data_IF_635873673715
#
_entry.id   IF_635873673715
#
_cell.length_a   1.000
_cell.length_b   1.000
_cell.length_c   1.000
_cell.angle_alpha   90.00
_cell.angle_beta   90.00
_cell.angle_gamma   90.00
#
_symmetry.space_group_name_H-M   'P 1'
#
loop_
_entity.id
_entity.type
_entity.pdbx_description
1 polymer ?
#
# COMPACT_ATOMS: atom_id res chain seq x y z
N UNK A 1 -8.08 4.53 -19.78
CA UNK A 1 -8.42 2.91 -20.18
C UNK A 1 -9.91 2.83 -19.93
N UNK A 2 -10.53 2.29 -21.13
CA UNK A 2 -12.01 1.81 -21.12
C UNK A 2 -12.26 0.50 -20.66
N UNK A 3 -12.70 -0.15 -20.24
CA UNK A 3 -13.42 -1.40 -19.77
C UNK A 3 -12.31 -2.49 -20.66
N UNK A 4 -13.01 -2.64 -22.12
CA UNK A 4 -12.49 -3.29 -22.93
C UNK A 4 -10.46 -3.28 -22.97
N UNK A 5 -9.85 -2.02 -22.92
CA UNK A 5 -8.63 -1.51 -23.19
C UNK A 5 -8.01 -2.41 -21.24
N UNK A 6 -8.74 -2.10 -20.46
CA UNK A 6 -8.22 -3.12 -19.44
C UNK A 6 -8.35 -4.60 -19.40
N UNK A 7 -9.11 -5.14 -19.95
CA UNK A 7 -9.29 -6.61 -20.19
C UNK A 7 -8.59 -7.11 -20.77
N UNK A 8 -7.87 -6.29 -21.97
CA UNK A 8 -7.07 -6.50 -23.09
C UNK A 8 -5.67 -6.50 -22.28
N UNK A 9 -5.10 -5.65 -21.81
CA UNK A 9 -3.81 -5.61 -20.96
C UNK A 9 -3.80 -6.65 -19.94
N UNK A 10 -5.04 -6.69 -19.01
CA UNK A 10 -4.89 -8.11 -18.17
C UNK A 10 -4.49 -9.37 -18.96
N UNK A 11 -5.28 -9.49 -20.05
CA UNK A 11 -5.02 -10.70 -20.62
C UNK A 11 -3.39 -11.23 -21.32
N UNK A 12 -3.21 -9.52 -21.95
CA UNK A 12 -1.88 -9.65 -22.29
C UNK A 12 -0.76 -9.87 -21.20
N UNK A 13 -0.88 -9.59 -19.88
CA UNK A 13 0.44 -9.76 -19.30
C UNK A 13 -0.21 -11.05 -18.40
N UNK A 14 -1.46 -11.84 -18.58
CA UNK A 14 -1.48 -13.29 -18.48
C UNK A 14 -0.75 -14.19 -19.38
N UNK A 15 -0.93 -14.00 -20.76
CA UNK A 15 0.01 -14.86 -21.09
C UNK A 15 1.11 -14.67 -21.18
N UNK A 16 2.15 -13.59 -20.38
CA UNK A 16 3.60 -13.62 -20.29
C UNK A 16 4.25 -13.75 -19.01
N UNK A 17 2.57 -13.46 -17.62
CA UNK A 17 3.36 -14.30 -16.48
C UNK A 17 2.15 -14.28 -15.80
N UNK A 18 2.36 -15.51 -14.82
CA UNK A 18 1.12 -15.57 -13.94
C UNK A 18 0.56 -14.85 -12.87
N UNK A 19 -0.53 -14.48 -13.45
CA UNK A 19 -1.16 -13.62 -13.07
C UNK A 19 -2.62 -13.95 -11.61
N UNK A 20 -2.45 -13.53 -10.54
CA UNK A 20 -3.56 -14.58 -9.64
C UNK A 20 -4.44 -13.56 -8.98
N UNK A 21 -3.68 -12.15 -9.07
CA UNK A 21 -4.31 -10.89 -8.46
C UNK A 21 -4.42 -9.57 -9.05
N UNK A 22 -5.28 -8.56 -9.19
CA UNK A 22 -5.32 -7.37 -9.48
C UNK A 22 -6.05 -6.41 -8.57
N UNK A 23 -4.92 -5.52 -8.44
CA UNK A 23 -5.56 -4.34 -7.14
C UNK A 23 -5.94 -3.26 -8.12
N UNK A 24 -7.45 -2.65 -8.26
CA UNK A 24 -7.64 -1.86 -8.73
C UNK A 24 -7.72 -0.69 -7.93
N UNK A 25 -6.51 0.41 -8.26
CA UNK A 25 -6.41 1.73 -7.63
C UNK A 25 -6.29 2.95 -8.27
N UNK A 26 -6.21 4.01 -8.05
CA UNK A 26 -5.74 5.37 -8.56
C UNK A 26 -5.97 6.35 -7.60
N UNK A 27 -7.23 7.59 -8.17
CA UNK A 27 -7.70 8.73 -7.71
C UNK A 27 -8.15 7.85 -6.44
N UNK A 28 -9.60 7.48 -7.09
CA UNK A 28 -10.92 6.78 -6.39
C UNK A 28 -11.50 5.88 -7.05
N UNK A 29 -11.34 4.55 -7.04
CA UNK A 29 -12.19 3.80 -8.43
C UNK A 29 -13.85 3.83 -7.91
N UNK A 30 -14.25 4.34 -7.57
CA UNK A 30 -15.92 4.36 -7.15
C UNK A 30 -15.65 5.57 -8.04
N UNK A 31 -15.27 6.86 -8.81
CA UNK A 31 -15.69 7.80 -9.72
C UNK A 31 -16.08 7.06 -11.30
N UNK A 32 -15.66 5.85 -11.09
CA UNK A 32 -16.11 5.11 -12.29
C UNK A 32 -17.30 4.55 -12.56
N UNK A 33 -18.36 4.59 -13.45
CA UNK A 33 -19.30 4.18 -13.29
C UNK A 33 -19.23 2.75 -13.65
N UNK A 34 -18.38 2.68 -14.40
CA UNK A 34 -18.22 0.48 -14.88
C UNK A 34 -17.26 0.07 -13.95
N UNK A 35 -16.79 0.11 -12.71
CA UNK A 35 -16.25 -0.30 -11.83
C UNK A 35 -16.99 -1.93 -11.62
N UNK A 36 -18.29 -2.15 -11.07
CA UNK A 36 -19.05 -3.55 -11.06
C UNK A 36 -18.55 -4.12 -12.12
N UNK A 37 -18.61 -4.15 -13.71
CA UNK A 37 -19.26 -4.71 -14.85
C UNK A 37 -17.32 -5.31 -14.92
N UNK A 38 -16.33 -4.24 -14.74
CA UNK A 38 -14.55 -4.23 -14.76
C UNK A 38 -14.56 -5.51 -13.62
N UNK A 39 -14.68 -5.16 -12.36
CA UNK A 39 -14.87 -5.89 -11.34
C UNK A 39 -14.90 -7.64 -11.34
N UNK A 40 -16.60 -7.48 -12.12
CA UNK A 40 -16.58 -8.79 -12.65
C UNK A 40 -16.54 -9.56 -13.38
N UNK A 41 -15.84 -9.07 -14.47
CA UNK A 41 -15.04 -9.41 -15.93
C UNK A 41 -13.45 -9.86 -15.04
N UNK A 42 -13.19 -9.28 -14.36
CA UNK A 42 -11.47 -9.75 -13.61
C UNK A 42 -11.93 -10.77 -12.83
N UNK A 43 -13.08 -11.01 -12.19
CA UNK A 43 -12.93 -12.03 -11.38
C UNK A 43 -13.82 -13.40 -12.18
N UNK A 44 -14.56 -13.40 -13.08
CA UNK A 44 -15.20 -14.60 -14.18
C UNK A 44 -13.81 -14.82 -14.43
N UNK A 45 -12.66 -14.28 -15.00
CA UNK A 45 -11.44 -14.48 -15.31
C UNK A 45 -10.81 -15.24 -14.14
N UNK A 46 -11.35 -15.64 -13.27
CA UNK A 46 -10.41 -16.33 -12.22
C UNK A 46 -9.68 -15.35 -11.47
N UNK A 47 -9.31 -14.63 -11.53
CA UNK A 47 -8.22 -12.98 -10.77
C UNK A 47 -9.36 -13.15 -9.23
N UNK A 48 -7.99 -12.95 -8.13
CA UNK A 48 -8.60 -12.40 -6.94
C UNK A 48 -8.60 -10.53 -7.60
N UNK A 49 -10.05 -9.87 -7.07
CA UNK A 49 -10.02 -8.47 -7.67
C UNK A 49 -9.74 -7.66 -6.20
N UNK A 50 -9.17 -6.95 -5.81
CA UNK A 50 -8.95 -5.91 -4.30
C UNK A 50 -9.23 -4.76 -4.85
N UNK A 51 -10.56 -3.98 -4.68
CA UNK A 51 -10.68 -2.62 -4.78
C UNK A 51 -10.32 -1.26 -3.82
N UNK A 52 -9.21 -0.82 -3.84
CA UNK A 52 -8.74 0.17 -2.71
C UNK A 52 -9.33 1.27 -3.20
N UNK A 53 -9.83 1.78 -1.99
CA UNK A 53 -10.49 2.99 -1.82
C UNK A 53 -10.50 4.12 -0.84
N UNK A 54 -10.52 5.19 -0.84
CA UNK A 54 -10.98 6.15 0.15
C UNK A 54 -12.01 5.64 0.96
N UNK A 55 -13.05 5.17 0.50
CA UNK A 55 -14.23 5.04 1.63
C UNK A 55 -15.22 5.98 1.25
N UNK A 56 -15.14 7.16 0.72
CA UNK A 56 -16.02 8.11 0.61
C UNK A 56 -17.29 8.12 -0.37
N UNK A 57 -17.01 7.27 -1.29
CA UNK A 57 -18.11 7.15 -2.22
C UNK A 57 -18.59 5.95 -2.53
N UNK A 58 -18.25 5.14 -1.32
CA UNK A 58 -19.63 3.98 -1.00
C UNK A 58 -20.95 4.89 -0.99
N UNK A 59 -21.39 4.10 -1.71
CA UNK A 59 -22.99 3.87 -1.33
C UNK A 59 -23.52 2.75 -1.36
N UNK A 60 -25.00 2.77 -0.83
CA UNK A 60 -25.73 1.73 -1.40
C UNK A 60 -26.23 1.09 -2.37
N UNK A 61 -26.81 2.03 -3.12
CA UNK A 61 -26.87 2.05 -4.71
C UNK A 61 -25.55 1.33 -5.08
N UNK A 62 -24.47 1.65 -4.79
CA UNK A 62 -23.04 1.40 -5.39
C UNK A 62 -22.57 0.16 -5.10
N UNK A 63 -23.40 -0.17 -4.18
CA UNK A 63 -22.42 -1.44 -3.20
C UNK A 63 -23.48 -2.36 -4.07
N UNK A 64 -24.87 -2.44 -4.09
CA UNK A 64 -25.82 -3.33 -4.90
C UNK A 64 -25.00 -3.49 -6.11
N UNK A 65 -24.22 -2.76 -6.92
CA UNK A 65 -24.05 -3.23 -8.40
C UNK A 65 -22.55 -4.33 -8.17
N UNK A 66 -21.69 -3.95 -7.01
CA UNK A 66 -20.64 -4.49 -6.81
C UNK A 66 -20.94 -6.17 -7.49
N UNK A 67 -20.54 -6.97 -7.39
CA UNK A 67 -20.31 -8.70 -7.35
C UNK A 67 -20.35 -8.92 -6.37
N UNK A 68 -20.96 -10.15 -5.83
CA UNK A 68 -20.74 -11.06 -4.58
C UNK A 68 -19.42 -11.34 -3.89
N UNK A 69 -19.18 -11.09 -2.95
CA UNK A 69 -17.83 -11.83 -2.59
C UNK A 69 -16.53 -10.47 -3.12
N UNK A 70 -16.86 -9.36 -3.46
CA UNK A 70 -16.04 -8.43 -3.61
C UNK A 70 -15.08 -8.12 -2.48
N UNK A 71 -13.93 -7.79 -2.38
CA UNK A 71 -12.57 -7.57 -1.62
C UNK A 71 -12.09 -6.18 -1.96
N UNK A 72 -12.47 -5.06 -0.91
CA UNK A 72 -11.99 -3.69 -0.34
C UNK A 72 -10.89 -4.26 0.18
N UNK A 73 -10.25 -2.67 0.03
CA UNK A 73 -8.76 -2.12 1.03
C UNK A 73 -9.68 -0.91 1.03
N UNK A 74 -10.01 -0.49 2.38
CA UNK A 74 -10.30 0.90 2.55
C UNK A 74 -9.63 2.23 3.49
N UNK A 75 -9.08 2.84 3.36
CA UNK A 75 -8.10 3.90 4.37
C UNK A 75 -9.23 4.54 4.81
N UNK A 76 -8.81 4.54 6.42
CA UNK A 76 -8.85 4.98 7.56
C UNK A 76 -7.41 5.60 8.11
N UNK A 77 -7.08 6.94 8.34
CA UNK A 77 -5.67 7.04 9.20
C UNK A 77 -5.90 7.02 10.47
N UNK A 78 -7.05 7.40 11.22
CA UNK A 78 -7.43 7.40 12.63
C UNK A 78 -8.84 7.65 13.11
N UNK A 79 -9.25 6.47 14.13
CA UNK A 79 -10.45 6.70 14.47
C UNK A 79 -10.80 8.16 15.25
N UNK A 80 -9.96 9.00 15.29
CA UNK A 80 -10.63 10.29 15.79
C UNK A 80 -10.60 11.13 14.26
N UNK A 81 -11.53 12.07 14.44
CA UNK A 81 -11.92 12.58 13.43
C UNK A 81 -11.44 13.64 12.45
N UNK A 82 -10.74 14.33 13.67
CA UNK A 82 -9.61 15.68 13.01
C UNK A 82 -8.72 14.84 12.51
N UNK A 83 -8.16 13.69 13.03
CA UNK A 83 -6.87 13.28 12.45
C UNK A 83 -7.30 13.19 11.41
N UNK A 84 -8.38 12.11 11.22
CA UNK A 84 -8.40 11.36 9.97
C UNK A 84 -8.08 12.83 8.83
N UNK A 85 -9.55 13.76 9.17
CA UNK A 85 -10.19 14.92 7.96
C UNK A 85 -8.63 15.44 7.55
N UNK A 86 -7.73 15.63 8.49
CA UNK A 86 -6.30 16.82 8.82
C UNK A 86 -5.83 15.83 7.44
N UNK A 87 -5.22 14.71 7.86
CA UNK A 87 -4.34 13.40 7.20
C UNK A 87 -5.31 13.16 5.43
N UNK A 88 -6.30 13.15 5.53
CA UNK A 88 -7.06 12.96 4.09
C UNK A 88 -7.39 14.11 3.82
N UNK A 89 -6.93 15.64 4.22
CA UNK A 89 -6.91 16.29 3.45
C UNK A 89 -8.23 17.43 3.26
N UNK A 90 -9.32 16.85 3.82
CA UNK A 90 -10.68 17.31 3.93
C UNK A 90 -11.54 16.97 4.65
N UNK A 91 -12.82 16.86 4.91
CA UNK A 91 -13.72 16.51 5.88
C UNK A 91 -14.11 15.20 5.50
N UNK A 92 -13.78 13.93 5.38
CA UNK A 92 -14.30 12.76 5.24
C UNK A 92 -14.64 11.91 5.98
N UNK A 93 -14.26 12.05 7.16
CA UNK A 93 -14.56 10.90 8.10
C UNK A 93 -15.82 10.09 7.82
N UNK A 94 -16.58 11.09 8.32
CA UNK A 94 -18.27 10.66 8.37
C UNK A 94 -18.63 9.66 6.99
N UNK A 95 -18.01 9.84 5.79
CA UNK A 95 -18.58 9.08 4.52
C UNK A 95 -17.72 8.34 4.41
N UNK A 96 -16.37 7.80 5.47
CA UNK A 96 -15.58 6.72 5.22
C UNK A 96 -16.30 5.88 6.49
N UNK A 97 -16.92 6.46 7.80
CA UNK A 97 -17.44 5.68 8.08
C UNK A 97 -18.49 5.14 7.73
N UNK A 98 -19.72 5.67 6.89
CA UNK A 98 -20.66 5.47 6.57
C UNK A 98 -20.28 4.07 5.52
N UNK A 99 -19.27 4.69 4.26
CA UNK A 99 -19.15 3.62 3.90
C UNK A 99 -18.87 2.38 4.02
N UNK A 100 -17.78 2.14 5.49
CA UNK A 100 -17.66 1.18 5.83
C UNK A 100 -18.37 0.30 6.98
N UNK A 101 -19.53 1.24 7.49
CA UNK A 101 -20.93 0.58 8.02
C UNK A 101 -21.68 -0.30 7.04
N UNK A 102 -21.57 0.16 5.32
CA UNK A 102 -22.33 -0.25 4.53
C UNK A 102 -21.90 -1.94 3.98
N UNK A 103 -20.26 -1.88 3.94
CA UNK A 103 -19.64 -3.44 3.92
C UNK A 103 -19.95 -4.25 4.79
N UNK A 104 -20.09 -3.59 5.95
CA UNK A 104 -20.07 -4.76 7.25
C UNK A 104 -21.41 -5.42 6.91
N UNK A 105 -22.65 -4.12 6.73
CA UNK A 105 -23.90 -5.08 6.50
C UNK A 105 -23.96 -5.81 5.47
N UNK A 106 -23.36 -5.64 4.48
CA UNK A 106 -23.93 -6.26 3.31
C UNK A 106 -22.60 -7.51 3.04
N UNK A 107 -22.10 -7.75 4.14
CA UNK A 107 -20.89 -8.92 4.55
C UNK A 107 -19.70 -9.25 3.33
N UNK A 108 -19.04 -7.84 2.37
CA UNK A 108 -18.02 -7.73 2.01
C UNK A 108 -16.83 -7.99 3.04
N UNK A 109 -16.17 -8.39 2.20
CA UNK A 109 -14.54 -8.39 2.77
C UNK A 109 -14.03 -7.14 2.83
N UNK A 110 -13.29 -6.98 3.42
CA UNK A 110 -12.32 -5.41 3.75
C UNK A 110 -11.67 -5.84 4.70
N UNK A 111 -10.32 -5.31 4.53
CA UNK A 111 -8.95 -4.45 5.42
C UNK A 111 -9.08 -3.23 5.53
N UNK A 112 -8.84 -2.72 6.42
CA UNK A 112 -8.43 -1.33 7.00
C UNK A 112 -7.00 -1.00 6.30
N UNK A 113 -7.11 -0.08 5.45
CA UNK A 113 -6.05 0.68 5.56
C UNK A 113 -5.23 1.48 6.23
N UNK A 114 -4.73 1.79 7.01
CA UNK A 114 -4.02 2.75 7.99
C UNK A 114 -2.46 3.54 7.27
N UNK A 115 -2.33 4.21 7.35
CA UNK A 115 -1.00 4.87 7.31
C UNK A 115 0.02 5.75 8.45
N UNK A 116 0.73 4.86 8.77
CA UNK A 116 1.15 5.59 9.89
C UNK A 116 2.15 6.76 9.95
N UNK A 117 1.77 7.48 10.57
CA UNK A 117 2.51 9.13 10.49
C UNK A 117 2.89 9.68 11.63
N UNK A 118 3.44 10.42 11.85
CA UNK A 118 3.09 11.53 13.29
C UNK A 118 2.37 11.61 13.79
N UNK A 119 1.26 11.86 12.96
CA UNK A 119 0.06 12.73 13.53
C UNK A 119 -0.65 11.72 14.32
N UNK A 120 -0.82 10.04 13.50
CA UNK A 120 -1.70 9.06 14.42
C UNK A 120 -1.18 8.14 14.92
N UNK A 121 0.28 8.08 14.88
CA UNK A 121 0.75 6.72 15.19
C UNK A 121 0.40 6.15 16.90
N UNK A 122 -0.41 7.23 17.62
CA UNK A 122 -1.17 7.09 18.76
C UNK A 122 -1.89 6.83 19.21
N UNK A 123 -3.09 6.71 17.60
CA UNK A 123 -4.54 6.07 17.34
C UNK A 123 -4.54 4.90 16.79
N UNK A 124 -3.13 3.88 16.77
CA UNK A 124 -3.25 2.62 16.44
C UNK A 124 -4.30 1.65 16.60
N UNK A 125 -4.55 1.80 18.09
CA UNK A 125 -5.21 0.72 18.94
C UNK A 125 -6.75 1.08 18.43
N UNK A 126 -7.12 2.02 19.19
CA UNK A 126 -8.51 2.63 18.34
C UNK A 126 -8.82 2.98 17.34
N UNK A 127 -8.27 2.86 16.42
CA UNK A 127 -8.56 3.10 14.78
C UNK A 127 -8.22 1.60 14.23
N UNK A 128 -7.42 0.74 14.88
CA UNK A 128 -7.78 -1.27 14.52
C UNK A 128 -9.17 -1.16 15.03
N UNK A 129 -9.41 -0.90 16.63
CA UNK A 129 -10.69 -1.30 16.87
C UNK A 129 -12.23 -0.64 16.63
N UNK A 130 -11.84 0.27 15.86
CA UNK A 130 -12.85 0.88 14.88
C UNK A 130 -13.33 -0.06 14.21
N UNK A 131 -11.91 -0.94 13.12
CA UNK A 131 -12.10 -1.18 11.94
C UNK A 131 -12.56 -2.93 12.11
N UNK A 132 -12.76 -3.50 13.09
CA UNK A 132 -12.99 -4.62 13.70
C UNK A 132 -14.54 -4.51 14.09
N UNK A 133 -14.78 -3.23 14.79
CA UNK A 133 -16.29 -3.29 15.50
C UNK A 133 -17.31 -3.20 14.14
N UNK A 134 -16.61 -2.62 12.84
CA UNK A 134 -16.88 -2.35 11.66
C UNK A 134 -17.40 -3.59 10.41
N UNK A 135 -16.73 -4.15 11.30
CA UNK A 135 -16.19 -5.50 10.34
C UNK A 135 -15.03 -5.78 9.67
N UNK A 136 -13.96 -5.07 9.73
CA UNK A 136 -12.67 -5.30 9.06
C UNK A 136 -12.14 -6.71 9.09
N UNK A 137 -11.38 -7.11 8.66
CA UNK A 137 -11.53 -8.90 8.34
C UNK A 137 -9.39 -9.00 8.73
N UNK A 138 -9.22 -7.61 8.18
CA UNK A 138 -7.63 -7.79 9.14
C UNK A 138 -7.28 -6.00 9.09
N UNK A 139 -5.77 -5.77 8.51
CA UNK A 139 -4.99 -4.10 8.68
C UNK A 139 -4.21 -4.23 8.03
N UNK A 140 -4.08 -3.24 6.96
CA UNK A 140 -3.28 -3.21 5.99
C UNK A 140 -1.90 -1.68 7.27
N UNK A 141 -1.55 -2.04 7.84
CA UNK A 141 -0.85 -0.81 8.63
C UNK A 141 0.58 -0.57 8.37
N UNK A 142 0.50 0.68 6.92
CA UNK A 142 1.84 0.82 6.31
C UNK A 142 2.57 2.46 6.91
N UNK A 143 4.17 2.60 7.08
CA UNK A 143 4.47 3.41 7.74
C UNK A 143 4.28 4.52 6.56
N UNK A 144 4.55 5.65 6.64
CA UNK A 144 4.11 6.72 5.70
C UNK A 144 5.56 6.71 4.25
N UNK A 145 5.15 6.45 3.37
CA UNK A 145 6.04 6.39 2.51
C UNK A 145 6.20 7.87 1.96
N UNK A 146 7.58 8.05 1.42
CA UNK A 146 7.95 9.79 1.20
C UNK A 146 7.87 9.66 -0.40
N UNK A 147 7.79 10.70 -0.84
CA UNK A 147 7.67 11.54 -2.39
C UNK A 147 7.96 12.63 -2.85
N UNK A 148 8.57 12.66 -3.70
CA UNK A 148 8.96 14.50 -4.30
C UNK A 148 7.71 15.37 -3.63
N UNK A 149 6.10 15.00 -3.52
CA UNK A 149 5.14 15.85 -3.18
C UNK A 149 5.23 15.67 -1.40
N UNK A 150 5.56 14.54 -0.85
CA UNK A 150 5.15 14.57 0.38
C UNK A 150 6.64 15.22 1.06
N UNK A 151 7.98 15.04 -0.09
CA UNK A 151 9.25 15.43 1.13
C UNK A 151 9.61 16.70 2.02
N UNK A 152 9.03 17.75 1.10
CA UNK A 152 8.46 18.82 1.95
C UNK A 152 7.95 19.26 3.80
N UNK A 153 7.30 17.84 3.60
CA UNK A 153 6.36 18.04 5.00
C UNK A 153 6.96 16.50 5.69
N UNK A 154 7.90 15.79 5.27
CA UNK A 154 8.61 14.44 5.82
C UNK A 154 8.36 15.32 7.27
N UNK A 155 9.32 16.29 7.63
CA UNK A 155 9.27 16.19 9.28
C UNK A 155 8.40 16.27 10.08
N UNK A 156 7.04 16.74 9.19
CA UNK A 156 5.54 16.59 10.03
C UNK A 156 5.01 15.47 10.05
N UNK A 157 5.19 14.25 9.14
CA UNK A 157 4.30 13.68 8.93
C UNK A 157 5.47 11.81 9.21
N UNK A 158 6.80 11.67 9.42
CA UNK A 158 7.51 10.55 9.61
C UNK A 158 7.44 10.79 11.08
N UNK A 159 6.97 9.75 11.62
CA UNK A 159 7.29 9.44 13.19
C UNK A 159 8.79 9.59 13.85
N UNK A 160 9.44 9.34 15.22
CA UNK A 160 10.72 9.39 14.97
C UNK A 160 10.41 7.80 15.52
N UNK A 161 11.26 7.16 14.99
CA UNK A 161 11.64 5.67 15.32
C UNK A 161 10.81 4.62 16.76
N UNK A 162 11.70 6.00 17.49
CA UNK A 162 10.34 5.61 18.70
C UNK A 162 9.27 5.88 18.96
N UNK A 163 8.59 6.62 18.75
CA UNK A 163 6.70 6.71 18.31
C UNK A 163 6.57 5.52 17.34
N UNK A 164 7.25 5.04 16.07
CA UNK A 164 7.15 3.83 15.46
C UNK A 164 6.80 2.69 15.95
N UNK A 165 8.03 2.52 16.62
CA UNK A 165 8.14 1.15 17.89
C UNK A 165 6.71 1.17 18.60
N UNK A 166 6.78 2.26 19.44
CA UNK A 166 4.98 2.15 20.18
C UNK A 166 3.75 2.11 19.66
N UNK A 167 3.91 2.57 18.45
CA UNK A 167 2.69 2.22 17.24
C UNK A 167 2.71 0.79 16.85
N UNK A 168 3.96 0.17 16.78
CA UNK A 168 3.60 -0.72 16.06
C UNK A 168 3.82 -1.90 17.30
N UNK A 169 4.55 -1.88 18.49
CA UNK A 169 3.83 -2.76 20.12
C UNK A 169 2.57 -2.69 19.85
N UNK A 170 1.50 -1.21 20.01
CA UNK A 170 0.19 -1.31 19.90
C UNK A 170 -0.16 -2.43 19.05
N UNK A 171 0.00 -2.11 17.82
CA UNK A 171 -0.74 -2.82 16.59
C UNK A 171 -0.25 -4.61 17.24
N UNK A 172 0.63 -5.02 18.08
CA UNK A 172 0.97 -6.05 17.83
C UNK A 172 0.50 -6.78 19.39
N UNK A 173 -0.08 -5.78 20.10
CA UNK A 173 -1.03 -6.55 20.87
C UNK A 173 -2.04 -6.49 20.85
N UNK A 174 -2.55 -5.88 19.97
CA UNK A 174 -3.96 -5.85 19.05
C UNK A 174 -4.12 -6.95 18.42
N UNK A 175 -3.05 -7.45 17.74
CA UNK A 175 -3.20 -8.53 16.64
C UNK A 175 -2.95 -9.61 17.68
N UNK A 176 -2.24 -9.46 18.87
CA UNK A 176 -2.82 -10.78 19.72
C UNK A 176 -3.87 -11.19 20.61
N UNK A 177 -4.59 -9.91 20.94
CA UNK A 177 -5.50 -9.52 21.26
C UNK A 177 -6.81 -9.96 20.77
N UNK A 178 -6.88 -9.96 19.67
CA UNK A 178 -8.15 -10.04 18.46
C UNK A 178 -8.27 -11.24 17.61
N UNK A 179 -7.03 -11.89 17.40
CA UNK A 179 -6.77 -12.86 16.81
C UNK A 179 -6.52 -12.45 15.25
N UNK A 180 -6.50 -11.36 14.54
CA UNK A 180 -6.44 -10.81 13.45
C UNK A 180 -4.93 -10.92 13.06
N UNK A 181 -5.22 -10.70 11.21
CA UNK A 181 -4.07 -10.35 10.39
C UNK A 181 -4.03 -8.76 10.48
N UNK A 182 -1.99 -8.63 10.72
CA UNK A 182 -2.04 -7.11 10.33
C UNK A 182 -0.79 -6.65 9.89
N UNK A 183 -0.99 -6.65 8.96
CA UNK A 183 0.50 -6.74 7.89
C UNK A 183 1.43 -5.42 7.67
N UNK A 184 2.13 -5.66 7.24
CA UNK A 184 2.63 -3.92 6.70
C UNK A 184 3.14 -4.49 5.17
N UNK A 185 2.90 -4.13 4.12
CA UNK A 185 3.32 -4.03 3.25
C UNK A 185 4.78 -2.77 2.55
N UNK A 186 4.89 -1.55 2.88
CA UNK A 186 5.01 -1.09 3.03
C UNK A 186 6.84 -1.25 3.82
N UNK A 187 8.19 -1.33 3.27
CA UNK A 187 9.19 -2.11 4.06
C UNK A 187 9.80 -0.69 5.09
N UNK A 188 9.95 -1.38 6.34
CA UNK A 188 10.22 -1.19 7.62
C UNK A 188 11.53 -1.60 8.01
N UNK A 189 12.55 -0.91 7.94
CA UNK A 189 13.81 -1.23 8.06
C UNK A 189 14.50 -1.85 8.91
N UNK A 190 14.48 -2.90 9.30
CA UNK A 190 15.48 -3.10 11.17
C UNK A 190 15.97 -2.13 12.19
N UNK A 191 16.73 -1.84 11.33
CA UNK A 191 17.32 -0.50 11.97
C UNK A 191 16.35 0.71 12.37
N UNK A 192 15.64 0.52 11.93
CA UNK A 192 13.93 1.15 12.76
C UNK A 192 13.27 0.69 13.54
N UNK A 193 12.87 -0.07 13.08
CA UNK A 193 12.05 -1.19 14.09
C UNK A 193 12.56 -2.80 13.61
N UNK A 194 13.24 -3.73 14.88
CA UNK A 194 13.36 -5.22 14.29
C UNK A 194 12.35 -6.03 14.32
N UNK A 195 11.63 -6.54 13.44
CA UNK A 195 10.65 -7.29 13.33
C UNK A 195 10.39 -8.65 14.28
N UNK A 196 11.44 -9.63 14.54
CA UNK A 196 11.16 -10.38 16.00
C UNK A 196 10.60 -9.27 17.17
N UNK A 197 10.53 -8.32 17.07
CA UNK A 197 9.86 -7.63 18.78
C UNK A 197 8.51 -7.23 18.65
N UNK A 198 7.91 -7.85 17.23
CA UNK A 198 6.70 -8.04 16.58
C UNK A 198 5.80 -9.26 16.08
N UNK A 199 5.80 -10.01 17.26
CA UNK A 199 5.67 -11.55 16.07
C UNK A 199 4.13 -11.99 16.19
N UNK A 200 2.84 -11.15 16.12
CA UNK A 200 2.06 -10.80 15.77
C UNK A 200 1.86 -10.32 14.40
N UNK A 201 2.80 -9.26 14.21
CA UNK A 201 2.81 -8.52 12.93
C UNK A 201 2.99 -8.94 11.80
N UNK A 202 3.13 -9.04 10.43
CA UNK A 202 3.67 -9.50 9.08
C UNK A 202 4.61 -8.28 8.75
N UNK A 203 5.55 -8.50 8.49
CA UNK A 203 6.32 -7.96 8.02
C UNK A 203 6.09 -8.34 6.65
N UNK A 204 5.96 -6.88 6.07
CA UNK A 204 6.64 -7.19 4.39
C UNK A 204 7.65 -6.26 3.45
N UNK A 205 8.27 -7.06 2.43
CA UNK A 205 9.85 -6.56 2.39
C UNK A 205 9.33 -6.06 0.25
N UNK A 206 9.91 -5.39 -0.22
CA UNK A 206 10.24 -5.22 -1.37
C UNK A 206 10.35 -6.46 -1.84
N UNK A 207 9.68 -6.94 -3.03
CA UNK A 207 10.28 -8.28 -4.11
C UNK A 207 11.05 -7.96 -5.50
N UNK A 208 11.64 -6.07 -5.11
CA UNK A 208 12.66 -5.92 -6.27
C UNK A 208 12.85 -6.58 -7.44
N UNK A 209 11.53 -7.47 -8.18
CA UNK A 209 11.77 -7.36 -9.67
C UNK A 209 11.72 -8.87 -9.47
N UNK A 210 11.36 -9.79 -8.43
CA UNK A 210 11.31 -11.12 -8.60
C UNK A 210 10.05 -11.07 -9.00
N UNK A 211 9.56 -12.99 -9.13
CA UNK A 211 8.66 -13.25 -9.43
C UNK A 211 7.41 -12.49 -8.68
N UNK A 212 7.43 -12.52 -7.48
CA UNK A 212 6.51 -11.59 -6.64
C UNK A 212 6.22 -10.30 -6.99
N UNK A 213 7.06 -9.39 -7.41
CA UNK A 213 6.68 -8.35 -8.02
C UNK A 213 5.06 -7.69 -8.61
N UNK A 214 4.43 -6.66 -7.65
CA UNK A 214 3.74 -6.25 -8.33
C UNK A 214 3.63 -5.20 -8.89
N UNK A 215 3.83 -5.46 -10.23
CA UNK A 215 3.70 -3.68 -11.05
C UNK A 215 2.64 -2.92 -11.59
N UNK A 216 2.89 -1.99 -11.24
CA UNK A 216 1.42 -0.79 -11.30
C UNK A 216 1.75 -0.43 -13.46
N UNK A 217 0.00 -0.95 -13.45
CA UNK A 217 -0.10 -0.21 -14.90
C UNK A 217 -1.07 1.27 -14.64
N UNK A 218 -0.66 2.19 -15.18
CA UNK A 218 -1.00 3.06 -15.36
C UNK A 218 -2.54 3.65 -16.63
N UNK A 219 -3.14 4.47 -16.17
CA UNK A 219 -4.49 5.06 -16.65
C UNK A 219 -4.40 4.71 -18.17
N UNK A 220 -2.78 5.52 -18.65
CA UNK A 220 -2.43 5.28 -20.20
C UNK A 220 -1.88 3.98 -20.00
N UNK A 221 -2.04 2.87 -19.59
CA UNK A 221 -0.90 2.14 -20.30
C UNK A 221 0.18 1.60 -20.09
N UNK A 222 0.54 2.56 -19.56
CA UNK A 222 2.09 2.48 -18.72
C UNK A 222 2.58 1.49 -18.05
N UNK A 223 3.48 1.02 -17.87
CA UNK A 223 3.63 0.29 -16.60
C UNK A 223 4.99 0.77 -15.64
N UNK A 224 4.85 0.47 -14.30
CA UNK A 224 5.68 1.54 -13.52
C UNK A 224 6.27 -0.12 -12.42
N UNK A 225 7.68 0.02 -11.81
CA UNK A 225 8.03 -0.92 -11.26
C UNK A 225 6.94 -1.25 -9.72
N UNK A 226 6.18 -0.20 -9.30
CA UNK A 226 5.29 -0.17 -8.63
C UNK A 226 4.57 1.23 -8.22
N UNK A 227 3.41 1.08 -7.18
CA UNK A 227 2.55 2.07 -7.20
C UNK A 227 3.66 3.47 -6.59
N UNK A 228 4.87 3.13 -5.85
CA UNK A 228 5.23 4.38 -5.28
C UNK A 228 6.54 5.23 -6.66
N UNK A 229 6.38 4.54 -7.42
CA UNK A 229 7.35 4.66 -8.27
C UNK A 229 7.03 5.83 -9.33
N UNK A 230 7.52 6.75 -10.30
CA UNK A 230 7.54 7.62 -11.19
C UNK A 230 7.81 7.13 -12.58
N UNK A 231 9.36 6.39 -12.29
CA UNK A 231 9.23 5.65 -13.38
C UNK A 231 8.46 4.79 -14.61
N UNK A 232 8.58 4.83 -16.12
CA UNK A 232 8.02 4.58 -17.07
C UNK A 232 9.14 3.32 -17.31
N UNK A 233 8.68 1.84 -17.53
CA UNK A 233 9.47 1.02 -17.93
C UNK A 233 9.24 0.74 -19.23
N UNK A 234 7.61 0.87 -19.38
CA UNK A 234 7.67 0.65 -20.67
C UNK A 234 6.17 0.75 -20.96
N UNK A 235 5.35 0.51 -22.29
CA UNK A 235 3.82 0.81 -22.61
C UNK A 235 3.69 -0.60 -23.29
N UNK A 236 2.53 -1.10 -22.31
CA UNK A 236 1.94 -2.11 -22.55
C UNK A 236 1.12 -2.15 -23.34
N UNK A 237 0.89 -1.52 -24.65
CA UNK A 237 0.16 -1.28 -25.32
C UNK A 237 0.66 -1.83 -26.48
N UNK A 238 1.87 -1.27 -26.81
CA UNK A 238 2.85 -1.47 -27.49
C UNK A 238 3.53 -2.86 -27.85
N UNK A 239 4.23 -2.82 -25.93
CA UNK A 239 5.31 -3.79 -26.68
C UNK A 239 4.77 -4.96 -25.39
N UNK A 240 5.22 -6.36 -25.36
CA UNK A 240 4.61 -7.31 -24.55
C UNK A 240 4.89 -7.05 -22.80
N UNK A 241 4.46 -7.57 -21.51
CA UNK A 241 4.66 -7.49 -20.34
C UNK A 241 6.01 -8.09 -20.46
N UNK A 242 6.43 -9.19 -20.89
CA UNK A 242 7.68 -9.85 -20.80
C UNK A 242 8.47 -9.25 -21.21
N UNK A 243 8.71 -8.65 -22.87
CA UNK A 243 10.01 -7.58 -22.95
C UNK A 243 9.83 -6.25 -21.76
N UNK A 244 8.63 -5.78 -21.27
CA UNK A 244 9.14 -4.59 -20.55
C UNK A 244 9.93 -4.91 -19.05
N UNK A 245 9.01 -6.24 -18.14
CA UNK A 245 10.25 -6.67 -17.10
C UNK A 245 11.25 -6.80 -17.44
N UNK A 246 11.32 -7.83 -18.95
CA UNK A 246 12.64 -8.07 -18.74
C UNK A 246 14.07 -7.18 -19.56
N UNK A 247 13.16 -5.88 -19.54
CA UNK A 247 14.40 -4.68 -20.11
C UNK A 247 15.34 -4.45 -19.20
N UNK A 248 16.35 -4.02 -19.47
CA UNK A 248 17.81 -3.46 -19.13
C UNK A 248 17.20 -2.62 -18.05
N UNK A 249 16.24 -1.25 -18.45
CA UNK A 249 15.59 -0.26 -17.72
C UNK A 249 14.67 -1.14 -16.23
N UNK A 250 14.24 -1.79 -16.49
CA UNK A 250 13.37 -2.60 -15.20
C UNK A 250 14.19 -3.55 -14.48
N UNK A 251 15.58 -4.54 -14.95
CA UNK A 251 16.55 -4.94 -14.76
C UNK A 251 17.18 -3.92 -12.99
N UNK A 252 17.75 -2.70 -14.43
CA UNK A 252 18.64 -1.75 -13.52
C UNK A 252 17.68 -0.85 -12.42
N UNK A 253 16.68 -1.06 -12.61
CA UNK A 253 15.57 -0.13 -11.47
C UNK A 253 16.18 -0.92 -10.07
N UNK A 254 16.27 -2.33 -10.20
CA UNK A 254 16.03 -3.29 -9.08
C UNK A 254 17.52 -3.52 -8.36
N UNK A 255 18.87 -3.09 -8.99
CA UNK A 255 20.02 -3.57 -8.86
C UNK A 255 20.91 -3.09 -7.51
N UNK A 256 20.55 -1.26 -7.50
CA UNK A 256 21.34 -0.72 -6.41
C UNK A 256 21.12 -1.21 -5.04
N UNK A 257 22.15 -1.30 -4.24
CA UNK A 257 22.28 -1.68 -2.83
C UNK A 257 22.87 -0.37 -2.07
N UNK A 258 21.73 0.32 -1.38
CA UNK A 258 22.05 1.48 -0.87
C UNK A 258 23.77 1.97 0.09
N UNK A 259 24.22 2.82 -0.02
CA UNK A 259 25.75 2.65 0.07
C UNK A 259 25.58 2.71 1.79
N UNK A 260 24.55 3.45 2.60
CA UNK A 260 24.77 2.77 4.21
C UNK A 260 24.39 1.75 4.50
N UNK A 261 24.06 0.93 3.45
CA UNK A 261 23.75 -0.38 4.03
C UNK A 261 25.20 -1.58 3.42
N UNK A 262 26.12 -1.28 2.77
CA UNK A 262 26.96 -2.29 2.17
C UNK A 262 27.98 -3.13 3.15
N UNK A 263 27.83 -2.20 4.67
CA UNK A 263 28.20 -3.32 5.23
C UNK A 263 27.29 -3.68 6.61
N UNK A 264 26.35 -3.46 6.11
CA UNK A 264 25.38 -3.95 7.30
C UNK A 264 25.38 -5.35 7.38
N UNK A 265 25.54 -5.86 8.93
CA UNK A 265 25.54 -7.60 8.99
C UNK A 265 24.16 -7.65 9.46
N UNK A 266 23.02 -6.91 9.48
CA UNK A 266 22.00 -7.55 9.96
C UNK A 266 21.40 -8.86 9.08
N UNK A 267 20.45 -9.98 9.31
CA UNK A 267 20.45 -11.42 9.02
C UNK A 267 19.50 -10.90 7.64
N UNK A 268 18.33 -9.63 8.22
CA UNK A 268 17.40 -9.22 7.01
C UNK A 268 17.86 -8.44 6.06
N UNK A 269 19.48 -8.39 6.09
CA UNK A 269 19.80 -7.32 4.91
C UNK A 269 19.45 -7.76 3.74
N UNK A 270 19.30 -8.86 3.13
CA UNK A 270 18.99 -9.38 2.02
C UNK A 270 17.49 -8.74 1.43
N UNK A 271 16.41 -8.98 2.27
CA UNK A 271 15.52 -8.66 2.32
C UNK A 271 15.05 -7.21 2.73
N UNK A 272 15.74 -6.67 3.64
CA UNK A 272 15.51 -5.10 3.56
C UNK A 272 16.02 -4.16 2.50
N UNK A 273 17.18 -4.57 2.25
CA UNK A 273 18.06 -3.80 0.66
C UNK A 273 17.91 -2.15 1.14
N UNK A 274 18.13 -1.82 2.56
CA UNK A 274 17.41 -0.24 2.63
C UNK A 274 16.28 0.10 2.80
N UNK A 275 15.47 -0.42 2.78
CA UNK A 275 13.85 0.29 2.80
C UNK A 275 13.05 0.04 1.54
N UNK A 276 12.53 1.51 1.07
CA UNK A 276 11.71 1.78 0.04
C UNK A 276 12.38 1.86 -1.40
N UNK A 277 13.30 1.49 -2.64
CA UNK A 277 14.35 1.77 -3.41
C UNK A 277 13.05 3.10 -4.13
N UNK A 278 12.00 3.33 -4.68
CA UNK A 278 10.99 4.15 -5.00
C UNK A 278 11.44 5.46 -4.41
N UNK A 279 11.16 5.02 -2.83
CA UNK A 279 11.01 6.41 -1.87
C UNK A 279 12.21 7.02 -2.21
N UNK A 280 13.73 6.32 -2.21
CA UNK A 280 14.55 6.81 -2.59
C UNK A 280 14.81 7.93 -3.83
N UNK A 281 14.53 7.18 -4.83
CA UNK A 281 14.82 7.57 -5.89
C UNK A 281 14.07 9.14 -6.04
N UNK A 282 12.48 8.72 -5.97
CA UNK A 282 11.51 9.66 -5.99
C UNK A 282 12.24 11.26 -4.74
N UNK A 283 12.72 10.75 -4.11
CA UNK A 283 13.21 11.82 -3.08
C UNK A 283 14.58 13.09 -3.09
N UNK A 284 15.23 11.85 -3.64
CA UNK A 284 16.71 11.81 -3.73
C UNK A 284 17.89 11.92 -5.32
N UNK A 285 16.69 11.43 -6.31
CA UNK A 285 16.82 11.33 -7.53
C UNK A 285 17.91 9.98 -7.42
N UNK A 286 18.51 9.34 -6.75
CA UNK A 286 18.80 8.13 -6.54
C UNK A 286 18.42 7.24 -5.60
N UNK A 287 19.01 5.49 -6.36
CA UNK A 287 18.51 4.54 -5.56
C UNK A 287 19.60 3.92 -4.70
N UNK A 288 21.15 4.37 -5.12
CA UNK A 288 21.95 4.44 -4.43
C UNK A 288 22.38 4.88 -2.93
N UNK A 289 20.98 5.60 -1.94
CA UNK A 289 21.03 6.06 -0.84
C UNK A 289 20.08 5.40 -0.32
N UNK A 290 20.16 5.26 1.21
CA UNK A 290 19.06 4.58 2.26
C UNK A 290 17.71 5.72 1.85
N UNK A 291 16.65 4.58 2.11
CA UNK A 291 15.26 5.29 2.24
C UNK A 291 15.20 6.16 3.11
N UNK A 292 14.58 7.91 2.32
CA UNK A 292 14.86 8.65 3.46
C UNK A 292 14.05 8.48 4.79
N UNK A 293 12.66 7.58 4.51
CA UNK A 293 12.05 7.91 5.93
C UNK A 293 13.08 7.26 7.13
N UNK A 294 13.82 6.01 6.94
CA UNK A 294 15.15 5.77 7.62
C UNK A 294 15.68 6.80 8.38
N UNK A 295 16.46 7.73 7.62
CA UNK A 295 17.42 9.00 7.88
C UNK A 295 16.52 9.63 9.18
N UNK A 296 15.01 10.27 8.54
CA UNK A 296 14.42 11.06 9.28
C UNK A 296 13.62 10.52 10.63
N UNK A 297 13.32 9.22 10.31
CA UNK A 297 12.59 8.47 11.34
C UNK A 297 13.94 8.30 12.97
N UNK A 298 15.23 8.12 12.25
CA UNK A 298 16.08 7.65 13.75
C UNK A 298 16.86 9.08 13.88
N UNK A 299 17.23 10.32 13.08
CA UNK A 299 17.27 11.64 13.47
C UNK A 299 16.13 12.24 14.35
N UNK A 300 14.87 11.95 14.59
CA UNK A 300 14.50 12.66 15.64
C UNK A 300 14.04 11.76 17.15
N UNK A 301 14.91 10.96 17.04
CA UNK A 301 15.00 10.57 18.50
C UNK A 301 16.29 10.54 19.22
N UNK A 302 16.69 11.63 18.27
CA UNK A 302 18.54 12.28 19.32
C UNK A 302 18.10 13.73 19.57
N UNK A 303 17.06 14.71 20.03
CA UNK A 303 16.65 15.79 20.15
C UNK A 303 16.05 15.79 21.62
#
# INVERSE_FOLDING_TARGET
LTRAEILRLVKKVRRDAPLSAVALSGGEPFTRVDLPEIVSDLTNSGLKVITITNGTLITEARLKRMPEGSVFEVTLFSARRATHDLLAGRKAFDQVLAGLTLLGRHKHKFVLACVLTRLNAQDVTQTIELGLALGATGVMLNRVNLSRHVLARAGQLVPSAAALRDALDAADKAAAKYGITIALSVPVPPCVAEPKDFPHLHFGWCPRGSRDSYYTIGCTGLVRPCNHSSVTLGDLRTRSFAEIVGSEKARSFWKPIPQECVECTHPLKASCCGGCPAAADECLGTRTRIDPFVTIACRQGTA
#
